data_IF_659309276807
#
_entry.id   IF_659309276807
#
_cell.length_a   1.000
_cell.length_b   1.000
_cell.length_c   1.000
_cell.angle_alpha   90.00
_cell.angle_beta   90.00
_cell.angle_gamma   90.00
#
_symmetry.space_group_name_H-M   'P 1'
#
loop_
_entity.id
_entity.type
_entity.pdbx_description
1 polymer ?
#
# COMPACT_ATOMS: atom_id res chain seq x y z
N UNK A 1 -13.72 -9.85 -14.49
CA UNK A 1 -12.75 -9.99 -13.60
C UNK A 1 -12.70 -8.98 -12.85
N UNK A 2 -12.84 -9.18 -11.55
CA UNK A 2 -12.80 -8.45 -10.43
C UNK A 2 -11.26 -7.36 -10.38
N UNK A 3 -11.32 -6.08 -10.81
CA UNK A 3 -9.62 -5.10 -10.57
C UNK A 3 -9.37 -5.13 -9.32
N UNK A 4 -8.04 -5.45 -8.67
CA UNK A 4 -7.90 -4.81 -7.45
C UNK A 4 -6.23 -3.84 -7.74
N UNK A 5 -6.48 -3.03 -6.94
CA UNK A 5 -5.40 -2.45 -6.70
C UNK A 5 -4.38 -2.15 -5.12
N UNK A 6 -3.49 -2.37 -4.99
CA UNK A 6 -2.56 -2.35 -3.82
C UNK A 6 -1.73 -0.97 -3.76
N UNK A 7 -2.21 -0.56 -2.82
CA UNK A 7 -1.15 0.63 -2.49
C UNK A 7 0.15 0.42 -2.26
N UNK A 8 1.17 0.68 -2.57
CA UNK A 8 2.59 0.75 -2.33
C UNK A 8 2.74 1.73 -1.25
N UNK A 9 3.81 1.88 0.00
CA UNK A 9 4.04 2.93 0.60
C UNK A 9 4.57 3.93 -0.24
N UNK A 10 5.53 3.77 -1.38
CA UNK A 10 5.91 5.17 -2.16
C UNK A 10 4.52 6.08 -2.60
N UNK A 11 3.67 5.01 -2.77
CA UNK A 11 2.80 5.86 -4.21
C UNK A 11 1.87 6.24 -2.81
N UNK A 12 1.28 5.75 -1.60
CA UNK A 12 0.33 5.89 -0.67
C UNK A 12 1.51 7.57 0.14
N UNK A 13 2.77 7.63 -0.25
CA UNK A 13 3.58 8.75 0.76
C UNK A 13 3.33 10.03 -0.38
N UNK A 14 3.41 9.85 -2.20
CA UNK A 14 2.98 10.69 -3.18
C UNK A 14 1.62 11.48 -3.13
N UNK A 15 0.45 10.30 -2.69
CA UNK A 15 -0.97 10.87 -2.12
C UNK A 15 -1.50 11.82 -1.25
N UNK A 16 -0.40 11.40 0.07
CA UNK A 16 -0.83 12.09 1.44
C UNK A 16 0.52 13.69 0.92
N UNK A 17 1.24 13.25 0.28
CA UNK A 17 2.38 14.93 0.38
C UNK A 17 3.20 14.39 1.30
N UNK A 18 3.63 13.49 1.85
CA UNK A 18 4.54 13.60 2.77
C UNK A 18 5.95 14.37 2.94
N UNK A 19 6.49 15.43 3.67
CA UNK A 19 7.34 15.96 3.06
C UNK A 19 9.06 15.54 2.88
N UNK A 20 9.63 15.73 1.93
CA UNK A 20 10.45 14.96 0.86
C UNK A 20 10.00 13.89 0.34
N UNK A 21 9.06 13.68 0.36
CA UNK A 21 8.34 11.88 -0.73
C UNK A 21 7.57 12.27 -1.37
N UNK A 22 6.86 13.46 -1.97
CA UNK A 22 6.40 14.23 -2.99
C UNK A 22 6.57 13.97 -4.07
N UNK A 23 7.36 12.58 -4.26
CA UNK A 23 7.38 12.25 -6.31
C UNK A 23 8.11 10.61 -6.16
N UNK A 24 7.99 9.66 -6.54
CA UNK A 24 8.65 8.72 -6.75
C UNK A 24 9.01 7.66 -7.90
N UNK A 25 9.78 6.80 -8.20
CA UNK A 25 9.96 6.86 -9.35
C UNK A 25 11.04 7.03 -9.94
N UNK A 26 11.54 7.22 -11.35
CA UNK A 26 11.97 7.59 -12.45
C UNK A 26 12.15 7.90 -13.69
N UNK A 27 12.69 8.50 -14.71
CA UNK A 27 12.16 9.15 -16.18
C UNK A 27 10.77 9.09 -16.17
N UNK A 28 10.39 8.24 -17.13
CA UNK A 28 8.95 8.28 -17.67
C UNK A 28 8.08 7.66 -16.74
N UNK A 29 8.51 7.14 -15.52
CA UNK A 29 7.69 6.43 -14.53
C UNK A 29 8.13 7.34 -13.06
N UNK A 30 8.00 8.46 -13.25
CA UNK A 30 8.35 9.42 -12.09
C UNK A 30 6.53 9.55 -11.98
N UNK A 31 6.07 9.49 -10.35
CA UNK A 31 4.85 9.84 -9.62
C UNK A 31 5.16 11.33 -9.18
N UNK A 32 3.67 11.76 -9.56
CA UNK A 32 3.84 13.09 -8.76
C UNK A 32 2.03 13.25 -8.12
N UNK A 33 1.76 13.86 -7.25
CA UNK A 33 0.45 13.75 -6.73
C UNK A 33 -0.49 13.80 -7.68
N UNK A 34 -0.52 14.83 -8.59
CA UNK A 34 -1.19 14.56 -9.97
C UNK A 34 -1.73 13.45 -10.52
N UNK A 35 -0.80 12.88 -10.98
CA UNK A 35 -0.24 11.86 -11.33
C UNK A 35 -1.05 10.52 -10.53
N UNK A 36 -0.61 10.34 -9.60
CA UNK A 36 -1.62 9.53 -8.39
C UNK A 36 -2.89 9.81 -8.12
N UNK A 37 -3.19 10.80 -7.96
CA UNK A 37 -5.07 11.29 -7.88
C UNK A 37 -5.33 11.21 -9.22
N UNK A 38 -5.14 11.26 -10.37
CA UNK A 38 -6.27 10.95 -11.10
C UNK A 38 -6.09 9.34 -11.95
N UNK A 39 -5.22 8.37 -11.51
CA UNK A 39 -5.10 7.54 -11.95
C UNK A 39 -6.19 6.75 -10.52
N UNK A 40 -6.00 6.98 -9.29
CA UNK A 40 -7.47 6.36 -8.29
C UNK A 40 -8.19 6.92 -8.37
N UNK A 41 -8.76 8.27 -9.10
CA UNK A 41 -10.05 8.83 -9.39
C UNK A 41 -10.55 7.97 -10.77
N UNK A 42 -9.92 7.28 -11.82
CA UNK A 42 -9.99 6.60 -12.80
C UNK A 42 -10.37 5.36 -12.11
N UNK A 43 -9.81 4.88 -11.27
CA UNK A 43 -10.09 3.17 -11.31
C UNK A 43 -10.72 3.29 -10.06
N UNK A 44 -11.21 4.45 -9.29
CA UNK A 44 -12.89 4.54 -8.36
C UNK A 44 -14.08 4.30 -9.30
N UNK A 45 -13.96 5.07 -10.59
CA UNK A 45 -14.55 5.16 -11.49
C UNK A 45 -15.06 4.06 -12.26
N UNK A 46 -14.23 3.59 -11.69
CA UNK A 46 -14.04 1.44 -12.77
C UNK A 46 -14.30 0.91 -11.78
N UNK A 47 -14.99 1.10 -10.74
CA UNK A 47 -14.93 0.34 -9.60
C UNK A 47 -13.96 -1.42 -9.33
N UNK A 48 -12.87 -0.35 -9.09
CA UNK A 48 -11.82 -1.21 -8.85
C UNK A 48 -11.47 -0.99 -7.28
N UNK A 49 -11.13 -2.09 -6.56
CA UNK A 49 -11.33 -1.96 -5.34
C UNK A 49 -9.92 -1.80 -5.09
N UNK A 50 -9.74 -1.21 -4.02
CA UNK A 50 -8.27 -0.44 -3.47
C UNK A 50 -7.85 -1.42 -2.12
N UNK A 51 -6.59 -1.57 -2.31
CA UNK A 51 -6.05 -2.58 -0.75
C UNK A 51 -5.20 -1.77 -0.23
N UNK A 52 -4.94 -1.63 1.11
CA UNK A 52 -3.99 -0.46 2.04
C UNK A 52 -3.16 -1.89 2.58
N UNK A 53 -2.07 -1.95 2.46
CA UNK A 53 -1.56 -3.17 2.75
C UNK A 53 -0.83 -2.64 4.42
N UNK A 54 -0.86 -3.31 5.13
CA UNK A 54 -0.15 -3.00 6.84
C UNK A 54 0.90 -2.52 6.60
N UNK A 55 1.40 -3.13 5.53
CA UNK A 55 2.97 -2.83 5.39
C UNK A 55 2.90 -1.03 4.98
N UNK A 56 2.41 -0.96 4.03
CA UNK A 56 2.24 0.61 3.62
C UNK A 56 1.87 1.64 4.57
N UNK A 57 0.88 1.27 5.50
CA UNK A 57 0.39 2.28 6.65
C UNK A 57 1.78 1.86 7.78
N UNK A 58 2.42 1.12 7.97
CA UNK A 58 3.77 1.30 8.87
C UNK A 58 4.72 2.04 8.33
N UNK A 59 4.98 2.13 7.38
CA UNK A 59 5.93 2.47 6.33
C UNK A 59 6.17 4.21 6.37
N UNK A 60 4.38 4.84 5.55
CA UNK A 60 3.95 5.61 5.46
C UNK A 60 4.33 6.21 7.08
N UNK A 61 3.41 5.73 7.61
CA UNK A 61 3.41 6.81 9.50
C UNK A 61 4.52 6.41 9.86
N UNK A 62 6.35 5.97 9.65
CA UNK A 62 7.29 6.05 9.72
C UNK A 62 7.65 7.10 9.30
N UNK A 63 7.62 7.25 7.97
CA UNK A 63 7.90 8.45 7.23
C UNK A 63 7.10 10.20 7.52
N UNK A 64 5.97 9.57 7.81
CA UNK A 64 5.58 11.06 8.60
C UNK A 64 6.00 11.14 10.01
N UNK A 65 6.07 10.68 10.91
CA UNK A 65 6.85 11.07 11.75
C UNK A 65 8.18 11.71 12.12
N UNK A 66 8.99 11.00 10.86
CA UNK A 66 10.65 11.42 10.64
C UNK A 66 10.24 12.77 9.55
N UNK A 67 9.19 13.44 9.45
CA UNK A 67 8.78 14.42 8.65
C UNK A 67 9.27 15.88 9.30
N UNK A 68 9.88 17.05 8.45
CA UNK A 68 10.40 17.88 8.94
C UNK A 68 9.42 18.81 9.29
N UNK A 69 8.19 19.04 8.84
CA UNK A 69 6.89 19.48 8.56
C UNK A 69 5.90 18.45 8.79
N UNK A 70 4.24 19.08 8.94
CA UNK A 70 3.05 18.57 8.57
C UNK A 70 3.03 17.41 8.72
N UNK A 71 3.50 16.65 10.27
CA UNK A 71 2.95 15.69 10.49
C UNK A 71 2.14 14.99 10.82
N UNK A 72 1.17 16.56 11.44
CA UNK A 72 -0.18 16.37 12.22
C UNK A 72 -0.92 15.92 10.89
N UNK A 73 -0.95 17.10 10.36
CA UNK A 73 -2.10 16.91 9.18
C UNK A 73 -1.66 15.67 8.25
N UNK A 74 -0.46 15.67 7.92
CA UNK A 74 -0.43 14.10 7.35
C UNK A 74 -0.98 13.08 8.14
N UNK A 75 -0.56 12.75 9.13
CA UNK A 75 -0.96 11.71 9.98
C UNK A 75 -2.65 11.51 9.66
N UNK A 76 -2.97 13.05 9.72
CA UNK A 76 -4.56 12.91 10.02
C UNK A 76 -5.40 12.38 8.63
N UNK A 77 -4.55 12.64 7.46
CA UNK A 77 -4.78 12.42 6.65
C UNK A 77 -4.94 10.97 6.01
N UNK A 78 -3.72 10.17 6.48
CA UNK A 78 -3.28 8.21 6.36
C UNK A 78 -4.49 8.20 7.57
N UNK A 79 -5.12 8.49 8.34
CA UNK A 79 -5.70 8.07 9.81
C UNK A 79 -7.37 7.86 8.98
N UNK A 80 -7.26 9.28 8.19
CA UNK A 80 -8.64 8.86 7.38
C UNK A 80 -8.89 7.63 6.58
N UNK A 81 -8.13 7.54 5.77
CA UNK A 81 -7.79 6.14 4.56
C UNK A 81 -7.55 5.29 5.70
N UNK A 82 -7.18 4.86 6.88
CA UNK A 82 -6.90 3.64 7.52
C UNK A 82 -8.60 3.18 8.31
N UNK A 83 -9.45 4.83 8.92
CA UNK A 83 -10.92 3.92 9.06
C UNK A 83 -11.51 3.89 7.77
N UNK A 84 -11.67 4.43 6.29
CA UNK A 84 -11.99 3.88 5.38
C UNK A 84 -12.07 2.52 4.93
N UNK A 85 -10.38 1.95 4.95
CA UNK A 85 -10.08 0.47 4.76
C UNK A 85 -10.66 -0.70 5.64
N UNK A 86 -10.80 0.11 7.10
CA UNK A 86 -10.96 -0.49 8.69
C UNK A 86 -12.75 -0.40 8.40
N UNK A 87 -14.19 0.37 7.44
CA UNK A 87 -15.03 0.28 7.99
C UNK A 87 -15.45 -0.54 5.97
N UNK A 88 -14.61 -1.02 5.26
CA UNK A 88 -15.06 -1.49 4.17
C UNK A 88 -15.48 -0.61 2.96
N UNK A 89 -15.24 0.86 3.70
CA UNK A 89 -15.96 1.90 2.62
C UNK A 89 -15.24 2.09 0.80
N UNK A 90 -15.96 1.94 0.37
CA UNK A 90 -15.83 1.80 -1.34
C UNK A 90 -14.62 3.05 -1.46
N UNK A 91 -13.77 2.90 -2.23
CA UNK A 91 -12.87 1.72 -2.99
C UNK A 91 -12.51 0.60 -2.21
N UNK A 92 -12.15 1.52 -0.80
CA UNK A 92 -11.83 -0.08 0.36
C UNK A 92 -12.22 -1.48 0.04
N UNK A 93 -11.04 -2.24 0.01
CA UNK A 93 -11.11 -3.71 0.72
C UNK A 93 -11.39 -3.57 2.31
N UNK A 94 -11.99 -4.89 3.31
CA UNK A 94 -11.80 -5.13 4.27
C UNK A 94 -10.13 -5.70 4.62
N UNK A 95 -9.81 -4.80 5.46
CA UNK A 95 -8.48 -4.69 6.09
C UNK A 95 -8.01 -6.15 6.62
N UNK A 96 -9.35 -6.63 7.22
CA UNK A 96 -8.95 -7.74 7.94
C UNK A 96 -8.60 -9.40 6.99
N UNK A 97 -9.16 -9.17 5.47
CA UNK A 97 -8.29 -9.72 4.23
C UNK A 97 -7.16 -10.47 4.59
N UNK A 98 -6.04 -9.72 4.79
CA UNK A 98 -4.94 -9.60 5.33
C UNK A 98 -4.46 -10.09 6.60
N UNK A 99 -5.38 -10.67 7.71
CA UNK A 99 -5.06 -11.05 8.70
C UNK A 99 -4.31 -12.88 8.89
N UNK A 100 -4.22 -13.69 7.88
CA UNK A 100 -4.18 -14.68 7.38
C UNK A 100 -2.15 -14.97 7.03
N UNK A 101 -1.84 -13.59 6.60
CA UNK A 101 -0.26 -13.45 6.42
C UNK A 101 0.22 -12.93 7.99
N UNK A 102 -0.38 -12.81 8.95
CA UNK A 102 -0.03 -12.25 10.00
C UNK A 102 0.12 -13.59 11.43
N UNK A 103 -1.08 -14.76 10.77
CA UNK A 103 -0.79 -15.51 11.74
C UNK A 103 0.34 -16.17 11.97
N UNK A 104 -0.10 -17.35 13.00
CA UNK A 104 1.49 -18.20 13.26
C UNK A 104 2.26 -18.54 12.04
N UNK A 105 1.21 -19.30 10.97
CA UNK A 105 1.55 -20.13 10.00
C UNK A 105 2.35 -18.80 8.52
N UNK A 106 1.61 -17.81 8.53
CA UNK A 106 2.28 -16.45 7.81
C UNK A 106 3.20 -16.17 7.86
N UNK A 107 3.94 -15.77 9.36
CA UNK A 107 4.97 -15.14 9.63
C UNK A 107 5.81 -16.30 9.80
N UNK A 108 6.03 -17.67 9.84
CA UNK A 108 6.80 -18.67 9.42
C UNK A 108 7.15 -18.27 8.19
N UNK A 109 5.80 -18.98 7.42
CA UNK A 109 6.34 -19.18 5.94
C UNK A 109 7.15 -17.67 5.57
N UNK A 110 6.55 -16.22 5.67
CA UNK A 110 7.61 -15.04 5.99
C UNK A 110 8.87 -15.11 6.65
N UNK A 111 9.20 -15.40 7.37
CA UNK A 111 10.86 -15.72 8.22
C UNK A 111 11.34 -16.47 7.17
N UNK A 112 11.11 -17.68 5.92
CA UNK A 112 11.25 -18.48 5.61
C UNK A 112 11.87 -17.68 3.56
N UNK A 113 11.06 -16.81 3.55
CA UNK A 113 10.89 -16.53 2.11
C UNK A 113 11.46 -15.22 1.80
N UNK A 114 11.06 -14.31 3.46
CA UNK A 114 11.60 -13.17 3.25
C UNK A 114 13.35 -12.97 3.31
N UNK A 115 14.00 -14.12 4.03
CA UNK A 115 15.42 -14.55 4.19
C UNK A 115 16.16 -14.53 3.52
N UNK A 116 15.36 -15.02 1.90
CA UNK A 116 16.08 -15.25 0.62
C UNK A 116 16.08 -14.47 -0.46
N UNK A 117 15.16 -13.14 -0.16
CA UNK A 117 14.46 -12.16 -0.76
C UNK A 117 15.49 -10.71 -0.13
N UNK A 118 15.81 -11.09 1.52
CA UNK A 118 16.44 -9.67 1.71
C UNK A 118 18.11 -10.32 1.18
N UNK A 119 18.51 -11.43 0.78
CA UNK A 119 19.80 -11.55 -0.22
C UNK A 119 19.85 -10.76 -1.36
N UNK A 120 19.10 -9.84 -1.76
CA UNK A 120 18.52 -9.51 -3.09
C UNK A 120 18.48 -8.02 -3.20
N UNK A 121 18.29 -7.52 -1.39
CA UNK A 121 18.07 -6.39 -0.97
C UNK A 121 16.44 -5.63 -1.46
N UNK A 122 15.54 -6.89 -1.32
CA UNK A 122 14.05 -6.58 -1.19
C UNK A 122 13.81 -6.42 0.59
N UNK A 123 13.47 -5.72 0.76
CA UNK A 123 12.43 -4.76 1.98
C UNK A 123 11.90 -5.94 2.67
N UNK A 124 11.29 -5.98 3.93
CA UNK A 124 10.15 -7.02 4.33
C UNK A 124 8.78 -6.03 4.33
N UNK A 125 8.76 -5.42 3.84
CA UNK A 125 7.54 -4.40 3.62
C UNK A 125 7.47 -4.86 2.24
N UNK A 126 7.80 -4.73 1.24
CA UNK A 126 8.12 -5.11 -0.31
C UNK A 126 7.44 -6.50 -0.37
N UNK A 127 8.01 -7.33 0.87
CA UNK A 127 7.83 -8.75 0.55
C UNK A 127 6.19 -9.13 0.56
N UNK A 128 6.08 -8.22 1.72
CA UNK A 128 4.67 -8.20 2.44
C UNK A 128 3.58 -7.53 1.92
N UNK A 129 3.53 -6.53 0.84
CA UNK A 129 2.63 -5.80 0.31
C UNK A 129 2.51 -6.86 -1.09
N UNK A 130 3.64 -7.68 -1.72
CA UNK A 130 4.28 -8.55 -2.99
C UNK A 130 2.94 -9.77 -2.46
N UNK A 131 3.29 -10.31 -0.95
CA UNK A 131 2.45 -11.37 -0.42
C UNK A 131 0.51 -11.05 -0.48
N UNK A 132 0.23 -9.89 -0.05
CA UNK A 132 -0.92 -9.22 -0.33
C UNK A 132 -1.57 -9.55 -2.07
N UNK A 133 -0.99 -8.91 -2.59
CA UNK A 133 -0.75 -9.22 -3.80
C UNK A 133 -1.36 -10.34 -4.46
N UNK A 134 -0.45 -11.05 -3.78
CA UNK A 134 -0.56 -13.30 -4.38
C UNK A 134 -1.79 -13.58 -3.49
N UNK A 135 -2.11 -12.83 -2.61
CA UNK A 135 -3.60 -13.41 -1.72
C UNK A 135 -4.81 -13.08 -2.96
N UNK A 136 -4.79 -11.33 -3.47
CA UNK A 136 -6.02 -11.46 -4.62
C UNK A 136 -5.35 -12.27 -5.76
N UNK A 137 -4.63 -12.47 -6.12
CA UNK A 137 -4.43 -12.77 -7.56
C UNK A 137 -5.25 -14.72 -7.37
N UNK A 138 -4.73 -14.93 -6.16
CA UNK A 138 -5.03 -16.59 -6.22
C UNK A 138 -6.57 -16.83 -5.68
N UNK A 139 -7.40 -15.51 -5.46
CA UNK A 139 -8.96 -15.40 -5.56
C UNK A 139 -9.90 -15.26 -6.93
N UNK A 140 -8.69 -15.02 -8.21
CA UNK A 140 -9.00 -14.79 -9.33
C UNK A 140 -9.22 -13.02 -9.56
N UNK A 141 -8.78 -12.45 -9.18
CA UNK A 141 -8.54 -11.21 -9.17
C UNK A 141 -7.99 -10.41 -10.22
N UNK A 142 -7.84 -9.72 -11.02
CA UNK A 142 -6.76 -8.69 -11.93
C UNK A 142 -6.06 -7.71 -10.94
N UNK A 143 -4.43 -7.84 -10.50
CA UNK A 143 -4.31 -7.19 -9.42
C UNK A 143 -2.90 -6.34 -9.80
N UNK A 144 -3.10 -5.24 -9.80
CA UNK A 144 -2.05 -4.52 -9.64
C UNK A 144 -1.38 -3.83 -8.87
N UNK A 145 0.31 -3.72 -8.32
CA UNK A 145 0.47 -2.55 -7.32
C UNK A 145 1.19 -1.95 -8.22
N UNK A 146 0.42 -0.83 -7.51
CA UNK A 146 1.01 0.86 -7.87
C UNK A 146 2.19 1.43 -7.13
#
# INVERSE_FOLDING_TARGET
MRKVLIIDTSILCVYLEVPGKETCGSGNNKWNKQRVVELLEKEEKASTTFVLPLAAIIETGNHIAQARTKRYETAQALAEIMEKAADEKTPWAAFTDQSVLWDAQGLKKLAVEWSQLAAQKVSIGDATIKTVAEFYAKTGCQVEIL
#
